data_IF_544119005517
#
_entry.id   IF_544119005517
#
_cell.length_a   1.000
_cell.length_b   1.000
_cell.length_c   1.000
_cell.angle_alpha   90.00
_cell.angle_beta   90.00
_cell.angle_gamma   90.00
#
_symmetry.space_group_name_H-M   'P 1'
#
loop_
_entity.id
_entity.type
_entity.pdbx_description
1 polymer ?
#
# COMPACT_ATOMS: atom_id res chain seq x y z
N UNK A 1 12.19 -3.83 -7.93
CA UNK A 1 11.00 -2.98 -8.22
C UNK A 1 9.42 -3.89 -8.81
N UNK A 2 8.64 -2.50 -7.51
CA UNK A 2 7.41 -3.42 -7.76
C UNK A 2 6.36 -2.66 -9.20
N UNK A 3 5.54 -3.34 -9.32
CA UNK A 3 4.95 -2.22 -10.20
C UNK A 3 3.63 -2.08 -9.51
N UNK A 4 2.70 -0.95 -9.91
CA UNK A 4 1.75 -0.38 -8.93
C UNK A 4 0.87 -0.35 -10.18
N UNK A 5 -0.45 -1.53 -9.53
CA UNK A 5 -1.62 -1.96 -10.43
C UNK A 5 -2.72 -1.01 -9.41
N UNK A 6 -3.54 0.05 -9.96
CA UNK A 6 -3.92 1.04 -9.66
C UNK A 6 -5.77 0.41 -10.29
N UNK A 7 -6.89 0.77 -9.24
CA UNK A 7 -8.33 0.50 -9.58
C UNK A 7 -8.69 2.24 -10.38
N UNK A 8 -9.73 2.22 -11.12
CA UNK A 8 -10.44 3.51 -11.34
C UNK A 8 -10.25 3.92 -10.38
N UNK A 9 -11.21 3.89 -9.29
CA UNK A 9 -11.46 4.42 -8.56
C UNK A 9 -10.65 4.93 -7.70
N UNK A 10 -9.03 4.11 -7.22
CA UNK A 10 -8.39 4.46 -6.56
C UNK A 10 -7.86 5.44 -7.20
N UNK A 11 -7.51 6.04 -8.32
CA UNK A 11 -6.88 6.64 -9.42
C UNK A 11 -7.43 8.03 -9.06
N UNK A 12 -8.82 8.07 -9.29
CA UNK A 12 -10.04 9.14 -9.28
C UNK A 12 -9.83 10.00 -7.74
N UNK A 13 -9.62 9.19 -6.71
CA UNK A 13 -9.57 9.23 -5.37
C UNK A 13 -8.11 10.02 -4.99
N UNK A 14 -7.27 9.74 -5.09
CA UNK A 14 -5.35 9.66 -4.85
C UNK A 14 -5.33 11.18 -5.65
N UNK A 15 -5.86 11.53 -6.40
CA UNK A 15 -5.52 13.12 -7.45
C UNK A 15 -6.57 14.10 -6.72
N UNK A 16 -7.51 13.36 -5.96
CA UNK A 16 -8.18 14.45 -4.85
C UNK A 16 -7.04 14.74 -3.98
N UNK A 17 -6.20 13.69 -2.94
CA UNK A 17 -5.80 13.60 -1.63
C UNK A 17 -4.12 14.11 -2.20
N UNK A 18 -3.84 13.69 -3.06
CA UNK A 18 -2.25 13.84 -3.22
C UNK A 18 -1.90 14.58 -4.67
N UNK A 19 -0.84 15.88 -4.47
CA UNK A 19 -0.37 15.99 -6.02
C UNK A 19 0.16 14.84 -6.47
N UNK A 20 1.00 14.69 -7.82
CA UNK A 20 2.27 13.66 -8.64
C UNK A 20 2.99 14.07 -7.85
N UNK A 21 3.98 14.80 -6.82
CA UNK A 21 4.88 14.66 -6.52
C UNK A 21 4.54 13.87 -5.20
N UNK A 22 3.43 14.36 -4.51
CA UNK A 22 3.51 13.33 -3.07
C UNK A 22 2.82 12.06 -3.24
N UNK A 23 2.23 11.73 -4.39
CA UNK A 23 2.01 10.79 -5.01
C UNK A 23 3.25 9.46 -5.51
N UNK A 24 4.62 10.60 -6.36
CA UNK A 24 5.40 9.59 -6.21
C UNK A 24 6.53 9.59 -4.89
N UNK A 25 6.04 10.26 -4.03
CA UNK A 25 6.85 9.78 -2.43
C UNK A 25 6.14 8.57 -2.40
N UNK A 26 4.71 8.72 -1.93
CA UNK A 26 3.76 7.14 -1.74
C UNK A 26 4.63 6.10 -2.43
N UNK A 27 4.86 6.22 -3.28
CA UNK A 27 4.85 4.87 -4.59
C UNK A 27 6.36 4.48 -4.47
N UNK A 28 7.46 5.40 -4.04
CA UNK A 28 8.69 5.06 -3.59
C UNK A 28 9.17 4.37 -2.48
N UNK A 29 7.99 5.29 -1.44
CA UNK A 29 7.85 4.11 -0.07
C UNK A 29 7.71 3.61 0.24
N UNK A 30 6.46 3.18 -0.95
CA UNK A 30 5.75 1.40 -1.09
C UNK A 30 6.74 0.44 -1.64
N UNK A 31 7.61 0.78 -2.67
CA UNK A 31 8.57 0.50 -3.48
C UNK A 31 9.89 -0.49 -2.55
N UNK A 32 10.09 0.50 -1.18
CA UNK A 32 11.27 0.38 -0.34
C UNK A 32 10.67 -0.62 0.99
N UNK A 33 9.69 -0.18 1.13
CA UNK A 33 8.56 -0.72 2.21
C UNK A 33 7.54 -1.40 2.31
N UNK A 34 7.03 -2.68 0.77
CA UNK A 34 6.08 -3.33 0.36
C UNK A 34 5.24 -3.85 1.45
N UNK A 35 5.53 -3.80 2.59
CA UNK A 35 5.13 -4.51 3.83
C UNK A 35 4.36 -3.67 4.95
N UNK A 36 4.98 -2.16 4.94
CA UNK A 36 4.52 -1.13 5.91
C UNK A 36 3.12 -1.28 6.35
N UNK A 37 1.90 -1.78 5.45
CA UNK A 37 1.18 -1.74 5.81
C UNK A 37 0.71 -2.84 6.72
N UNK A 38 -0.07 -2.73 7.53
CA UNK A 38 -0.72 -3.93 8.60
C UNK A 38 -1.79 -4.71 7.82
N UNK A 39 -1.83 -6.56 8.16
CA UNK A 39 -2.22 -6.96 7.20
C UNK A 39 -4.15 -6.31 7.98
N UNK A 40 -4.72 -6.53 7.18
CA UNK A 40 -6.50 -6.82 7.65
C UNK A 40 -6.25 -8.02 7.84
N UNK A 41 -6.67 -8.52 9.24
CA UNK A 41 -6.95 -9.69 9.49
C UNK A 41 -8.57 -10.30 8.63
N UNK A 42 -8.91 -11.72 8.25
CA UNK A 42 -9.76 -11.90 7.49
C UNK A 42 -9.80 -11.48 5.89
N UNK A 43 -9.42 -10.68 5.59
CA UNK A 43 -9.27 -10.13 4.24
C UNK A 43 -8.37 -11.38 3.27
N UNK A 44 -7.57 -12.04 3.63
CA UNK A 44 -7.08 -13.04 2.94
C UNK A 44 -5.70 -12.10 2.32
N UNK A 45 -5.13 -11.26 3.06
CA UNK A 45 -3.38 -10.57 2.58
C UNK A 45 -3.39 -9.08 2.19
N UNK A 46 -5.04 -8.15 2.31
CA UNK A 46 -4.93 -6.93 2.06
C UNK A 46 -3.84 -6.29 3.41
N UNK A 47 -3.35 -5.26 2.77
CA UNK A 47 -2.61 -4.41 3.64
C UNK A 47 -3.18 -3.19 3.62
N UNK A 48 -2.84 -2.14 5.13
CA UNK A 48 -3.87 -0.82 5.25
C UNK A 48 -2.20 -0.08 6.16
N UNK A 49 -2.09 1.11 5.18
CA UNK A 49 -1.28 1.86 5.97
C UNK A 49 -1.71 3.63 6.45
N UNK A 50 -1.45 3.86 7.25
CA UNK A 50 -1.52 5.29 6.97
C UNK A 50 -0.39 6.49 6.56
N UNK A 51 -0.75 7.18 5.24
CA UNK A 51 -0.08 7.96 4.62
C UNK A 51 -0.15 9.41 5.40
N UNK A 52 0.62 10.08 5.80
CA UNK A 52 0.71 11.52 5.93
C UNK A 52 1.73 11.93 4.99
N UNK A 53 1.19 12.80 3.92
CA UNK A 53 2.45 13.97 3.26
C UNK A 53 2.88 14.85 3.86
N UNK A 54 4.03 14.97 4.48
CA UNK A 54 4.90 16.03 4.74
C UNK A 54 4.46 17.53 4.29
N UNK A 55 4.41 18.29 5.36
CA UNK A 55 3.83 20.21 5.20
C UNK A 55 2.01 19.80 4.93
N UNK A 56 1.36 18.48 4.93
CA UNK A 56 -0.33 18.28 4.81
C UNK A 56 -0.63 18.44 5.85
N UNK A 57 -1.29 19.91 6.52
CA UNK A 57 -1.57 19.25 8.56
C UNK A 57 -2.60 18.13 8.47
N UNK A 58 -4.06 18.59 9.13
CA UNK A 58 -4.59 16.89 10.01
C UNK A 58 -5.37 16.30 8.64
N UNK A 59 -5.58 17.18 7.46
CA UNK A 59 -6.09 16.46 6.52
C UNK A 59 -5.49 15.81 5.31
N UNK A 60 -4.40 16.27 5.14
CA UNK A 60 -3.22 15.57 4.34
C UNK A 60 -2.99 13.96 4.47
N UNK A 61 -3.44 13.36 5.71
CA UNK A 61 -3.68 11.95 5.99
C UNK A 61 -4.39 11.11 5.15
N UNK A 62 -3.91 10.26 4.47
CA UNK A 62 -4.94 8.98 4.02
C UNK A 62 -4.62 8.02 4.36
N UNK A 63 -5.69 6.75 4.37
CA UNK A 63 -5.17 5.54 4.62
C UNK A 63 -4.95 4.45 3.24
N UNK A 64 -3.57 4.11 2.80
CA UNK A 64 -3.61 3.28 1.75
C UNK A 64 -3.94 1.90 1.91
N UNK A 65 -4.57 1.48 1.17
CA UNK A 65 -4.94 -0.25 1.22
C UNK A 65 -4.36 -0.60 0.02
N UNK A 66 -3.96 -1.83 -0.07
CA UNK A 66 -3.30 -2.69 -1.07
C UNK A 66 -2.99 -3.59 -0.87
N UNK A 67 -2.68 -4.86 -1.47
CA UNK A 67 -2.59 -5.62 -1.80
C UNK A 67 -1.32 -6.31 -2.39
N UNK A 68 -0.27 -7.16 -1.91
CA UNK A 68 1.31 -7.78 -2.03
C UNK A 68 1.42 -8.28 -2.79
N UNK A 69 1.53 -8.28 -4.18
CA UNK A 69 1.20 -9.37 -5.18
C UNK A 69 2.99 -10.02 -5.61
N UNK A 70 3.42 -11.13 -4.51
CA UNK A 70 4.67 -11.47 -5.14
C UNK A 70 4.98 -12.66 -5.88
N UNK A 71 5.26 -12.64 -7.20
CA UNK A 71 5.52 -13.61 -7.85
C UNK A 71 6.19 -14.97 -6.66
N UNK A 72 5.08 -16.32 -7.03
CA UNK A 72 4.80 -17.35 -5.71
C UNK A 72 6.75 -17.88 -6.49
N UNK A 73 7.68 -17.81 -5.44
CA UNK A 73 9.12 -18.52 -5.22
C UNK A 73 8.18 -19.43 -4.31
N UNK A 74 9.25 -20.46 -4.97
CA UNK A 74 8.77 -21.96 -4.51
C UNK A 74 8.64 -22.48 -3.06
N UNK A 75 8.66 -21.36 -1.98
CA UNK A 75 9.15 -21.58 -0.79
C UNK A 75 7.74 -20.51 0.37
N UNK A 76 6.91 -20.06 0.07
CA UNK A 76 6.23 -19.62 1.12
C UNK A 76 4.81 -20.63 1.22
N UNK A 77 4.84 -21.48 1.43
CA UNK A 77 3.95 -22.43 2.43
C UNK A 77 4.15 -22.63 3.53
N UNK A 78 5.33 -22.21 4.50
CA UNK A 78 5.77 -22.49 5.40
C UNK A 78 5.11 -21.96 6.62
N UNK A 79 4.58 -20.26 6.03
CA UNK A 79 4.48 -19.52 7.68
C UNK A 79 2.62 -19.28 7.66
N UNK A 80 1.98 -20.58 7.29
CA UNK A 80 0.50 -20.40 7.60
C UNK A 80 0.20 -21.58 8.38
N UNK A 81 1.28 -21.96 9.31
CA UNK A 81 0.10 -23.07 10.34
C UNK A 81 1.63 -22.75 11.50
N UNK A 82 0.67 -22.39 12.28
CA UNK A 82 1.31 -21.89 13.90
C UNK A 82 -0.04 -21.15 14.58
N UNK A 83 -1.08 -21.64 14.58
CA UNK A 83 -2.08 -21.06 15.73
C UNK A 83 -3.30 -22.38 15.73
#
# INVERSE_FOLDING_TARGET
MFEFIETPFFTKAIERYLDDDDYAKLQAYLNEHPEAGAIVSGSGGVRKMRWAAEGRGKRGGLRVIYYLLRARGKEAIDDAKDD
#
